data_IF_945240195375
#
_entry.id   IF_945240195375
#
_cell.length_a   1.000
_cell.length_b   1.000
_cell.length_c   1.000
_cell.angle_alpha   90.00
_cell.angle_beta   90.00
_cell.angle_gamma   90.00
#
_symmetry.space_group_name_H-M   'P 1'
#
loop_
_entity.id
_entity.type
_entity.pdbx_description
1 polymer ?
#
# COMPACT_ATOMS: atom_id res chain seq x y z
N UNK A 1 19.02 -10.22 10.45
CA UNK A 1 18.56 -11.70 9.94
C UNK A 1 17.29 -11.67 10.51
N UNK A 2 16.23 -11.84 9.63
CA UNK A 2 15.19 -12.50 9.69
C UNK A 2 14.75 -13.27 8.96
N UNK A 3 15.44 -14.36 9.16
CA UNK A 3 15.20 -16.02 9.02
C UNK A 3 13.91 -16.49 9.83
N UNK A 4 12.84 -16.57 9.73
CA UNK A 4 11.63 -17.15 10.66
C UNK A 4 12.34 -19.04 10.60
N UNK A 5 12.45 -19.18 11.25
CA UNK A 5 12.43 -20.64 11.48
C UNK A 5 12.15 -21.55 10.67
N UNK A 6 12.75 -21.89 9.95
CA UNK A 6 12.65 -22.74 8.24
C UNK A 6 12.09 -22.32 7.22
N UNK A 7 12.59 -21.32 7.01
CA UNK A 7 12.01 -20.38 5.65
C UNK A 7 13.92 -20.33 5.04
N UNK A 8 13.87 -20.65 3.66
CA UNK A 8 14.77 -20.59 2.89
C UNK A 8 15.20 -19.34 2.01
N UNK A 9 16.61 -18.71 1.98
CA UNK A 9 16.83 -18.11 0.94
C UNK A 9 17.08 -18.88 -0.52
N UNK A 10 16.27 -18.02 -1.50
CA UNK A 10 16.62 -18.36 -3.39
C UNK A 10 17.69 -17.59 -3.37
N UNK A 11 18.55 -18.00 -4.38
CA UNK A 11 19.48 -17.30 -4.98
C UNK A 11 19.03 -16.69 -6.08
N UNK A 12 18.97 -15.35 -6.62
CA UNK A 12 18.61 -14.68 -7.48
C UNK A 12 19.86 -15.09 -8.64
N UNK A 13 18.80 -14.99 -10.00
CA UNK A 13 19.22 -14.59 -11.03
C UNK A 13 19.82 -13.52 -11.77
N UNK A 14 20.83 -13.46 -12.53
CA UNK A 14 21.23 -11.88 -13.12
C UNK A 14 19.70 -10.80 -13.54
N UNK A 15 18.76 -11.84 -14.21
CA UNK A 15 17.56 -10.71 -14.46
C UNK A 15 16.91 -10.55 -13.21
N UNK A 16 16.66 -11.29 -12.53
CA UNK A 16 15.86 -11.06 -11.33
C UNK A 16 16.02 -9.96 -10.55
N UNK A 17 18.17 -10.12 -10.07
CA UNK A 17 18.84 -8.38 -10.10
C UNK A 17 18.62 -7.32 -10.45
N UNK A 18 18.67 -7.36 -11.72
CA UNK A 18 18.42 -6.03 -12.92
C UNK A 18 17.26 -6.02 -12.75
N UNK A 19 15.99 -6.22 -12.47
CA UNK A 19 14.75 -6.07 -12.39
C UNK A 19 14.18 -5.55 -10.51
N UNK A 20 16.06 -5.23 -10.31
CA UNK A 20 15.59 -5.02 -8.48
C UNK A 20 15.01 -5.98 -7.34
N UNK A 21 15.05 -7.15 -7.81
CA UNK A 21 14.77 -8.72 -6.94
C UNK A 21 15.71 -8.04 -6.41
N UNK A 22 16.29 -8.04 -4.75
CA UNK A 22 16.85 -7.75 -3.80
C UNK A 22 16.76 -9.40 -2.93
N UNK A 23 15.81 -10.18 -2.96
CA UNK A 23 15.69 -11.70 -2.18
C UNK A 23 13.93 -11.96 -2.38
N UNK A 24 14.13 -13.54 -2.29
CA UNK A 24 13.26 -14.26 -1.84
C UNK A 24 13.55 -15.42 -0.82
N UNK A 25 12.51 -15.10 -0.03
CA UNK A 25 12.39 -15.67 1.32
C UNK A 25 11.05 -16.77 0.87
N UNK A 26 11.16 -18.35 0.97
CA UNK A 26 10.57 -19.01 0.34
C UNK A 26 10.11 -20.01 1.80
N UNK A 27 8.91 -20.58 1.49
CA UNK A 27 8.32 -21.09 3.00
C UNK A 27 9.02 -22.78 2.80
N UNK A 28 8.86 -23.54 4.37
CA UNK A 28 9.76 -24.26 4.11
C UNK A 28 8.70 -25.50 3.83
N UNK A 29 7.12 -25.55 3.86
CA UNK A 29 6.58 -26.38 3.32
C UNK A 29 6.38 -26.86 1.76
N UNK A 30 6.28 -27.97 1.82
CA UNK A 30 6.78 -28.66 0.54
C UNK A 30 5.34 -29.05 -0.13
N UNK A 31 4.37 -29.07 0.44
CA UNK A 31 2.73 -29.07 0.24
C UNK A 31 2.09 -27.94 -0.64
N UNK A 32 2.68 -26.70 0.09
CA UNK A 32 2.12 -25.27 0.25
C UNK A 32 3.34 -24.30 0.12
N UNK A 33 4.21 -24.44 -1.90
CA UNK A 33 5.63 -23.75 -1.81
C UNK A 33 5.02 -22.33 -2.03
N UNK A 34 5.49 -21.03 -1.15
CA UNK A 34 5.27 -20.22 -2.06
C UNK A 34 6.73 -19.26 -1.10
N UNK A 35 6.86 -18.11 -1.79
CA UNK A 35 7.89 -17.18 -1.90
C UNK A 35 7.60 -15.89 -1.62
N UNK A 36 8.10 -15.03 -0.38
CA UNK A 36 8.13 -13.82 -0.27
C UNK A 36 9.40 -13.09 -0.76
N UNK A 37 8.63 -12.34 -2.02
CA UNK A 37 10.04 -11.44 -3.00
C UNK A 37 10.03 -10.37 -2.57
N UNK A 38 11.37 -10.09 -2.11
CA UNK A 38 11.47 -8.61 -1.40
C UNK A 38 12.20 -7.91 -2.99
N UNK A 39 11.54 -6.47 -3.01
CA UNK A 39 12.05 -5.83 -4.27
C UNK A 39 12.14 -4.80 -3.87
N UNK A 40 13.07 -3.69 -4.10
CA UNK A 40 13.92 -2.25 -3.97
C UNK A 40 13.44 -1.75 -5.53
N UNK A 41 13.15 -0.42 -5.30
CA UNK A 41 13.14 0.52 -6.47
C UNK A 41 12.21 0.62 -7.31
N UNK A 42 11.04 -0.23 -7.10
CA UNK A 42 10.21 -0.66 -7.64
C UNK A 42 8.89 -0.59 -7.81
N UNK A 43 8.46 0.86 -6.34
CA UNK A 43 7.32 0.86 -5.88
C UNK A 43 6.15 0.83 -6.36
N UNK A 44 6.40 1.51 -7.54
CA UNK A 44 4.99 1.71 -7.93
C UNK A 44 4.49 0.82 -9.22
N UNK A 45 5.10 -0.27 -9.57
CA UNK A 45 5.25 -1.10 -10.67
C UNK A 45 4.74 -2.65 -9.59
N UNK A 46 5.15 -2.65 -8.27
CA UNK A 46 4.54 -3.73 -7.71
C UNK A 46 3.08 -3.02 -6.93
N UNK A 47 3.13 -1.96 -7.05
CA UNK A 47 1.85 -1.37 -6.73
C UNK A 47 0.75 -1.73 -7.24
N UNK A 48 1.06 -1.63 -8.43
CA UNK A 48 0.09 -1.19 -9.47
C UNK A 48 -0.13 -3.21 -9.96
N UNK A 49 0.79 -4.13 -9.82
CA UNK A 49 0.40 -5.15 -10.46
C UNK A 49 -0.44 -5.44 -8.81
N UNK A 50 0.02 -5.41 -7.90
CA UNK A 50 -0.93 -5.82 -6.56
C UNK A 50 -2.64 -5.82 -6.68
N UNK A 51 -2.99 -7.00 -6.43
CA UNK A 51 -4.71 -7.01 -5.62
C UNK A 51 -5.35 -6.95 -4.34
N UNK A 52 -4.27 -6.41 -3.38
CA UNK A 52 -4.55 -5.69 -2.17
C UNK A 52 -2.85 -5.46 -1.71
N UNK A 53 -2.64 -4.31 -0.94
CA UNK A 53 -1.71 -3.98 -0.01
C UNK A 53 -1.81 -4.26 1.27
N UNK A 54 -1.09 -4.75 2.14
CA UNK A 54 -0.70 -4.98 3.65
C UNK A 54 0.43 -3.68 3.72
N UNK A 55 -0.11 -2.86 4.53
CA UNK A 55 0.91 -1.48 4.26
C UNK A 55 0.64 -0.84 6.10
N UNK A 56 1.81 -0.48 6.30
CA UNK A 56 2.07 -0.21 7.50
C UNK A 56 3.05 1.43 7.41
N UNK A 57 2.48 2.09 6.53
CA UNK A 57 3.18 3.57 5.61
C UNK A 57 1.52 4.43 5.65
N UNK A 58 2.17 5.79 5.80
CA UNK A 58 1.28 6.99 5.25
C UNK A 58 1.16 6.98 3.74
N UNK A 59 1.67 7.47 3.44
CA UNK A 59 1.72 8.21 1.77
C UNK A 59 1.98 7.04 0.99
N UNK A 60 2.54 5.27 1.52
CA UNK A 60 1.96 4.27 0.07
C UNK A 60 1.00 4.02 0.40
N UNK A 61 0.13 3.91 1.88
CA UNK A 61 -1.37 3.26 1.99
C UNK A 61 -2.37 5.08 0.75
N UNK A 62 -1.77 5.53 1.06
CA UNK A 62 -2.90 6.70 0.34
C UNK A 62 -2.16 6.12 -1.06
N UNK A 63 -1.22 6.47 -1.40
CA UNK A 63 -0.95 5.92 -3.14
C UNK A 63 -1.32 4.53 -3.66
N UNK A 64 -1.70 3.24 -2.87
CA UNK A 64 -2.69 2.25 -2.85
C UNK A 64 -3.81 2.27 -3.06
N UNK A 65 -4.60 3.45 -1.91
CA UNK A 65 -6.06 3.71 -2.12
C UNK A 65 -5.93 4.42 -3.56
N UNK A 66 -5.00 5.42 -3.40
CA UNK A 66 -4.98 6.55 -5.02
C UNK A 66 -5.43 5.59 -6.35
N UNK A 67 -5.10 4.13 -6.42
CA UNK A 67 -5.08 3.28 -7.39
C UNK A 67 -6.29 2.11 -7.29
N UNK A 68 -6.76 2.15 -6.62
CA UNK A 68 -7.98 1.69 -6.08
C UNK A 68 -7.95 0.60 -5.48
N UNK A 69 -6.21 0.21 -5.10
CA UNK A 69 -6.36 -1.00 -4.33
C UNK A 69 -6.43 -1.23 -2.89
N UNK A 70 -7.47 -2.14 -2.56
CA UNK A 70 -7.59 -2.29 -0.62
C UNK A 70 -6.75 -2.30 -0.18
N UNK A 71 -6.27 -2.12 1.22
CA UNK A 71 -5.34 -1.71 2.05
C UNK A 71 -5.80 -2.12 3.17
N UNK A 72 -5.53 -3.36 3.66
CA UNK A 72 -5.16 -3.63 4.88
C UNK A 72 -4.49 -3.32 5.98
N UNK A 73 -4.25 -2.59 7.34
CA UNK A 73 -3.21 -1.99 7.73
C UNK A 73 -3.85 -2.69 9.07
N UNK A 74 -2.68 -2.59 9.96
CA UNK A 74 -2.91 -2.36 11.66
C UNK A 74 -1.67 -1.20 12.38
N UNK A 75 -1.49 -1.23 13.67
CA UNK A 75 -0.69 -0.11 14.52
C UNK A 75 0.64 -1.09 14.47
N UNK A 76 1.15 -0.35 13.96
CA UNK A 76 3.23 -0.23 14.22
C UNK A 76 3.67 -0.58 15.43
N UNK A 77 4.92 -1.27 15.78
CA UNK A 77 5.38 -1.11 17.14
C UNK A 77 6.26 0.10 16.91
N UNK A 78 6.43 0.90 15.91
CA UNK A 78 7.58 2.51 15.94
C UNK A 78 6.59 3.42 16.38
N UNK A 79 6.89 4.84 16.97
CA UNK A 79 6.07 5.63 16.89
C UNK A 79 5.42 6.43 15.63
N UNK A 80 5.82 6.22 14.47
CA UNK A 80 5.62 6.83 13.65
C UNK A 80 4.32 5.87 12.75
N UNK A 81 4.27 4.95 13.32
CA UNK A 81 2.96 3.99 12.75
C UNK A 81 1.75 3.63 14.23
N UNK A 82 1.37 4.86 14.98
CA UNK A 82 0.96 4.12 16.24
C UNK A 82 -1.04 4.12 15.98
N UNK A 83 -1.27 3.81 17.13
CA UNK A 83 -2.75 3.90 16.90
C UNK A 83 -3.68 4.70 16.07
N UNK A 84 -3.04 5.70 17.40
CA UNK A 84 -3.69 7.38 16.74
C UNK A 84 -3.65 7.49 15.08
N UNK A 85 -2.49 7.19 14.74
CA UNK A 85 -2.04 7.89 13.22
C UNK A 85 -2.80 6.75 12.39
N UNK A 86 -3.23 5.54 12.46
CA UNK A 86 -4.11 4.39 11.70
C UNK A 86 -5.18 4.81 11.79
N UNK A 87 -5.46 5.46 12.60
CA UNK A 87 -7.18 6.14 13.15
C UNK A 87 -7.60 7.15 12.21
N UNK A 88 -6.79 7.90 12.47
CA UNK A 88 -6.47 9.07 11.30
C UNK A 88 -6.61 9.13 10.27
N UNK A 89 -6.04 7.76 9.82
CA UNK A 89 -5.80 7.49 8.33
C UNK A 89 -6.95 6.28 7.48
N UNK A 90 -7.67 5.69 8.55
CA UNK A 90 -9.15 5.31 8.56
C UNK A 90 -9.95 6.06 8.32
N UNK A 91 -9.79 7.28 9.02
CA UNK A 91 -11.04 8.35 8.78
C UNK A 91 -10.69 9.08 7.68
N UNK A 92 -9.84 9.18 7.18
CA UNK A 92 -9.34 10.04 5.48
C UNK A 92 -9.89 9.13 4.90
N UNK A 93 -8.85 7.93 4.62
CA UNK A 93 -9.40 7.10 3.54
C UNK A 93 -10.78 5.89 2.89
N UNK A 94 -11.33 6.08 4.46
CA UNK A 94 -12.71 5.76 4.80
C UNK A 94 -12.75 4.03 4.59
N UNK A 95 -13.23 2.95 3.95
CA UNK A 95 -13.68 1.48 3.58
C UNK A 95 -12.95 1.16 2.48
N UNK A 96 -11.74 1.94 1.75
CA UNK A 96 -10.51 1.31 1.26
C UNK A 96 -10.55 0.92 2.01
N UNK A 97 -10.05 1.01 3.15
CA UNK A 97 -8.64 0.68 4.44
C UNK A 97 -9.24 0.44 5.43
N UNK A 98 -8.73 -1.55 5.59
CA UNK A 98 -9.17 -2.56 6.68
C UNK A 98 -8.25 -2.13 7.84
N UNK A 99 -8.53 -1.37 9.02
CA UNK A 99 -7.79 -1.45 9.89
C UNK A 99 -8.08 -3.01 10.79
N UNK A 100 -6.99 -3.74 11.11
CA UNK A 100 -7.01 -4.70 11.86
C UNK A 100 -6.31 -4.35 13.49
N UNK A 101 -6.30 -5.82 13.98
CA UNK A 101 -5.68 -5.72 15.48
C UNK A 101 -4.25 -6.33 14.86
N UNK A 102 -3.32 -6.82 16.38
CA UNK A 102 -2.20 -7.47 15.41
C UNK A 102 -2.06 -8.57 15.63
N UNK A 103 -3.42 -8.89 15.38
CA UNK A 103 -3.02 -10.78 15.60
C UNK A 103 -3.37 -11.24 14.62
N UNK A 104 -2.26 -12.57 13.76
CA UNK A 104 -2.06 -12.45 12.60
C UNK A 104 -3.22 -13.43 11.98
N UNK A 105 -3.78 -13.97 12.57
CA UNK A 105 -4.91 -14.93 12.26
C UNK A 105 -6.20 -14.20 12.03
N UNK A 106 -6.64 -13.20 12.63
CA UNK A 106 -7.34 -11.78 12.17
C UNK A 106 -6.68 -11.22 10.77
N UNK A 107 -5.81 -10.66 10.92
CA UNK A 107 -5.42 -10.31 9.53
C UNK A 107 -4.81 -11.13 8.45
N UNK A 108 -4.93 -12.62 8.28
CA UNK A 108 -5.04 -13.51 7.45
C UNK A 108 -6.55 -13.64 6.71
N UNK A 109 -7.64 -13.62 7.85
CA UNK A 109 -8.79 -13.80 7.66
C UNK A 109 -9.69 -12.63 6.92
N UNK A 110 -9.02 -11.62 7.11
CA UNK A 110 -9.71 -10.16 6.68
C UNK A 110 -8.58 -10.24 5.26
N UNK A 111 -7.44 -10.79 4.68
CA UNK A 111 -7.21 -10.80 3.71
C UNK A 111 -7.38 -12.05 2.54
N UNK A 112 -8.17 -13.09 2.96
CA UNK A 112 -8.68 -13.64 2.85
C UNK A 112 -9.99 -13.66 1.68
N UNK A 113 -10.72 -12.89 2.95
CA UNK A 113 -12.48 -12.39 2.75
C UNK A 113 -11.96 -10.94 1.66
N UNK A 114 -11.05 -10.48 1.69
CA UNK A 114 -11.02 -9.54 0.07
C UNK A 114 -10.63 -10.06 -0.68
N UNK A 115 -9.39 -10.63 -0.87
CA UNK A 115 -9.32 -11.28 -2.40
C UNK A 115 -9.96 -12.81 -2.38
N UNK A 116 -10.98 -13.44 -1.75
CA UNK A 116 -12.17 -14.41 -2.46
C UNK A 116 -13.06 -13.76 -2.44
N UNK A 117 -13.56 -12.40 -2.52
CA UNK A 117 -15.04 -12.07 -2.81
C UNK A 117 -14.81 -10.57 -3.74
N UNK A 118 -14.99 -10.66 -5.07
CA UNK A 118 -14.75 -9.82 -5.90
C UNK A 118 -15.72 -8.13 -5.40
N UNK A 119 -17.13 -8.84 -5.19
CA UNK A 119 -17.73 -7.30 -4.41
C UNK A 119 -17.18 -6.67 -4.00
N UNK A 120 -15.96 -7.35 -2.44
CA UNK A 120 -15.76 -6.61 -2.00
C UNK A 120 -14.88 -6.07 -1.94
N UNK A 121 -13.79 -6.23 -2.76
CA UNK A 121 -12.28 -5.78 -3.70
C UNK A 121 -12.81 -4.45 -4.28
N UNK A 122 -14.11 -4.25 -5.74
CA UNK A 122 -14.89 -3.71 -5.99
C UNK A 122 -14.77 -2.08 -5.55
N UNK A 123 -16.03 -2.57 -4.10
CA UNK A 123 -16.10 -1.35 -3.00
C UNK A 123 -14.87 -0.93 -2.51
N UNK A 124 -14.08 -1.72 -1.82
CA UNK A 124 -13.00 -0.92 -1.40
C UNK A 124 -12.24 0.24 -2.44
N UNK A 125 -12.37 -0.78 -3.61
CA UNK A 125 -11.26 -0.02 -4.95
C UNK A 125 -12.21 1.50 -5.03
N UNK A 126 -13.46 1.17 -5.66
CA UNK A 126 -13.91 2.51 -5.80
C UNK A 126 -14.27 3.41 -4.51
N UNK A 127 -14.08 3.54 -3.53
CA UNK A 127 -14.11 4.06 -2.22
C UNK A 127 -13.11 5.06 -2.15
N UNK A 128 -11.89 3.82 -2.91
CA UNK A 128 -10.29 4.83 -2.29
C UNK A 128 -9.98 5.43 -3.41
N UNK A 129 -10.79 5.47 -4.60
CA UNK A 129 -10.83 6.33 -5.92
C UNK A 129 -11.53 7.81 -5.74
N UNK A 130 -12.66 7.50 -4.86
CA UNK A 130 -13.41 8.58 -4.83
C UNK A 130 -12.90 9.90 -3.53
N UNK A 131 -12.55 8.84 -2.52
CA UNK A 131 -11.53 9.24 -1.36
C UNK A 131 -10.35 10.47 -2.11
N UNK A 132 -9.43 9.44 -2.63
CA UNK A 132 -7.79 10.75 -2.97
C UNK A 132 -8.72 11.49 -4.39
N UNK A 133 -9.95 11.54 -5.01
CA UNK A 133 -9.95 12.32 -6.15
C UNK A 133 -9.30 12.04 -7.82
N UNK A 134 -9.74 12.63 -8.18
CA UNK A 134 -8.87 12.58 -9.60
C UNK A 134 -7.34 13.15 -9.75
N UNK A 135 -6.65 12.38 -10.57
CA UNK A 135 -5.33 12.82 -10.93
C UNK A 135 -5.31 14.34 -10.79
N UNK A 136 -4.22 14.98 -10.89
CA UNK A 136 -3.97 16.50 -11.02
C UNK A 136 -4.11 17.68 -10.22
N UNK A 137 -4.17 17.19 -8.87
CA UNK A 137 -4.07 17.83 -7.52
C UNK A 137 -3.00 19.24 -7.38
N UNK A 138 -1.27 18.55 -7.48
CA UNK A 138 -0.27 19.18 -7.94
C UNK A 138 -0.60 20.55 -8.94
N UNK A 139 -1.02 20.42 -10.14
CA UNK A 139 -1.51 21.16 -11.02
C UNK A 139 -2.42 22.07 -11.11
N UNK A 140 -3.12 21.48 -10.14
CA UNK A 140 -4.30 22.64 -9.82
C UNK A 140 -3.78 23.94 -8.61
N UNK A 141 -3.00 23.36 -7.60
CA UNK A 141 -2.77 23.95 -6.48
C UNK A 141 -1.51 25.13 -7.52
N UNK A 142 -0.75 24.55 -8.31
CA UNK A 142 0.20 25.36 -8.80
C UNK A 142 -0.55 26.55 -10.02
N UNK A 143 -1.63 26.12 -10.54
CA UNK A 143 -2.62 27.31 -11.33
C UNK A 143 -2.99 28.68 -10.09
N UNK A 144 -3.65 27.76 -8.94
CA UNK A 144 -4.14 28.53 -8.09
C UNK A 144 -3.02 29.62 -7.43
N UNK A 145 -1.98 29.30 -7.43
CA UNK A 145 -0.60 29.73 -6.30
C UNK A 145 -0.55 31.00 -7.80
N UNK A 146 -0.54 30.44 -9.01
CA UNK A 146 -0.15 31.42 -10.19
C UNK A 146 -1.02 32.63 -10.33
N UNK A 147 -2.11 32.11 -10.03
CA UNK A 147 -3.22 33.09 -10.54
C UNK A 147 -3.52 33.79 -9.24
N UNK A 148 -3.15 33.79 -8.05
CA UNK A 148 -2.80 34.50 -6.78
C UNK A 148 -1.75 35.79 -6.86
N UNK A 149 -0.68 35.57 -7.41
CA UNK A 149 0.54 36.13 -7.57
C UNK A 149 0.22 37.10 -9.15
N UNK A 150 -0.31 36.47 -9.93
CA UNK A 150 -1.33 37.13 -11.17
C UNK A 150 -1.56 38.37 -11.38
N UNK A 151 -2.99 38.31 -10.09
CA UNK A 151 -4.00 38.95 -9.43
C UNK A 151 -3.12 40.39 -8.21
N UNK A 152 -2.10 39.84 -7.72
CA UNK A 152 -1.71 40.76 -6.94
C UNK A 152 -0.66 42.37 -7.67
N UNK A 153 0.25 41.26 -8.79
CA UNK A 153 0.56 42.23 -9.74
C UNK A 153 -0.35 42.89 -10.63
N UNK A 154 -1.34 43.33 -10.59
CA UNK A 154 -2.44 44.14 -11.46
C UNK A 154 -3.14 45.24 -10.31
N UNK A 155 -3.01 44.89 -9.03
CA UNK A 155 -3.44 45.85 -7.74
C UNK A 155 -2.19 46.70 -7.96
N UNK A 156 -1.52 46.88 -8.32
CA UNK A 156 -0.11 47.93 -7.95
C UNK A 156 0.13 48.81 -9.02
#
# INVERSE_FOLDING_TARGET
KLEPSGWASRKLTTEEATNGIVGHLCSPDQKQSFCITVVKGRFADILAASDLVIGLAGTGNEQAVGLGKPVVTFPGRGPQFSEKFVKIQKRLLGDSISLMTREPSVIAGEILKILTDASIKEKMGAIGLERMGEPGGARKIALQIKEYFDRSKRAI
#
